data_IF_193244897005
#
_entry.id   IF_193244897005
#
_cell.length_a   1.000
_cell.length_b   1.000
_cell.length_c   1.000
_cell.angle_alpha   90.00
_cell.angle_beta   90.00
_cell.angle_gamma   90.00
#
_symmetry.space_group_name_H-M   'P 1'
#
loop_
_entity.id
_entity.type
_entity.pdbx_description
1 polymer ?
#
# COMPACT_ATOMS: atom_id res chain seq x y z
N UNK A 1 20.92 25.50 -2.28
CA UNK A 1 20.44 24.63 -2.98
C UNK A 1 19.33 24.28 -1.91
N UNK A 2 18.21 24.70 -2.48
CA UNK A 2 17.07 24.73 -1.63
C UNK A 2 16.59 23.04 -1.35
N UNK A 3 17.19 22.66 -0.18
CA UNK A 3 16.50 20.90 -0.04
C UNK A 3 14.92 20.50 -0.08
N UNK A 4 15.15 20.28 -1.24
CA UNK A 4 13.56 20.00 -1.50
C UNK A 4 12.99 18.54 -0.36
N UNK A 5 12.27 18.59 0.61
CA UNK A 5 11.50 18.07 1.53
C UNK A 5 11.51 16.70 0.72
N UNK A 6 11.40 15.81 1.38
CA UNK A 6 11.22 14.03 0.64
C UNK A 6 9.57 13.69 0.72
N UNK A 7 8.94 13.40 -0.17
CA UNK A 7 7.43 12.49 0.13
C UNK A 7 7.70 11.29 0.21
N UNK A 8 7.44 10.83 1.12
CA UNK A 8 7.19 9.39 1.31
C UNK A 8 5.76 8.82 1.59
N UNK A 9 5.13 8.24 0.63
CA UNK A 9 3.67 7.71 0.67
C UNK A 9 3.30 6.41 0.48
N UNK A 10 2.83 6.18 1.74
CA UNK A 10 2.64 4.51 1.70
C UNK A 10 0.86 4.20 1.37
N UNK A 11 0.62 3.42 0.03
CA UNK A 11 -0.29 2.67 -0.19
C UNK A 11 -0.86 1.66 -0.04
N UNK A 12 -1.89 0.81 -0.13
CA UNK A 12 -2.55 -0.06 0.50
C UNK A 12 -3.87 -0.28 0.79
N UNK A 13 -4.26 -1.31 1.96
CA UNK A 13 -5.03 -1.83 1.99
C UNK A 13 -5.03 -1.64 3.78
N UNK A 14 -6.18 -2.20 4.74
CA UNK A 14 -5.79 -2.07 6.04
C UNK A 14 -4.84 -2.33 6.69
N UNK A 15 -3.79 -3.31 6.66
CA UNK A 15 -2.49 -3.37 6.86
C UNK A 15 -1.73 -1.52 6.70
N UNK A 16 -1.96 -0.89 6.15
CA UNK A 16 -1.64 0.25 5.14
C UNK A 16 -2.15 1.18 6.46
N UNK A 17 -3.30 0.91 5.86
CA UNK A 17 -4.70 2.15 6.97
C UNK A 17 -4.09 1.70 7.88
N UNK A 18 -4.42 0.81 9.01
CA UNK A 18 -3.91 1.18 10.55
C UNK A 18 -4.94 1.99 11.65
N UNK A 19 -6.26 2.56 10.91
CA UNK A 19 -6.72 3.04 11.14
C UNK A 19 -6.77 4.59 11.06
N UNK A 20 -5.79 4.97 9.89
CA UNK A 20 -5.27 6.24 9.84
C UNK A 20 -6.67 7.46 9.95
N UNK A 21 -6.71 8.53 10.28
CA UNK A 21 -7.60 9.66 10.68
C UNK A 21 -7.78 10.23 9.26
N UNK A 22 -8.95 10.71 8.73
CA UNK A 22 -9.47 11.16 7.37
C UNK A 22 -9.90 12.76 8.03
N UNK A 23 -9.70 13.03 9.09
CA UNK A 23 -9.99 14.75 8.79
C UNK A 23 -8.44 15.72 8.87
N UNK A 24 -8.01 16.42 9.23
CA UNK A 24 -6.97 17.40 9.45
C UNK A 24 -6.65 17.31 10.64
N UNK A 25 -6.46 16.33 11.33
CA UNK A 25 -6.08 16.33 12.83
C UNK A 25 -4.73 15.35 12.34
N UNK A 26 -3.38 16.13 12.68
CA UNK A 26 -2.17 15.23 12.46
C UNK A 26 -1.89 14.49 13.69
N UNK A 27 -2.45 14.47 14.60
CA UNK A 27 -2.40 13.18 15.71
C UNK A 27 -2.21 12.02 15.14
N UNK A 28 -3.72 11.40 14.20
CA UNK A 28 -3.94 9.99 13.85
C UNK A 28 -3.96 9.54 11.92
N UNK A 29 -3.34 10.74 11.72
CA UNK A 29 -2.88 10.53 9.52
C UNK A 29 -2.45 9.83 9.23
N UNK A 30 -0.93 9.16 10.07
CA UNK A 30 -0.16 7.87 9.62
C UNK A 30 -1.00 6.63 9.81
N UNK A 31 -1.93 6.85 11.09
CA UNK A 31 -2.82 5.04 11.29
C UNK A 31 -1.82 4.66 12.90
N UNK A 32 -1.63 3.42 12.71
CA UNK A 32 -1.33 2.61 13.51
C UNK A 32 0.01 1.51 13.49
N UNK A 33 -0.22 1.44 11.98
CA UNK A 33 0.56 0.51 11.30
C UNK A 33 2.05 0.96 11.16
N UNK A 34 2.55 -0.28 10.05
CA UNK A 34 4.04 -0.11 9.81
C UNK A 34 4.48 1.31 9.18
N UNK A 35 3.35 1.90 8.74
CA UNK A 35 3.88 3.25 7.91
C UNK A 35 4.29 4.40 9.15
N UNK A 36 3.30 4.54 10.12
CA UNK A 36 3.51 5.34 11.70
C UNK A 36 4.94 4.55 12.41
N UNK A 37 5.15 3.06 12.35
CA UNK A 37 6.43 2.98 13.06
C UNK A 37 7.89 3.37 11.54
N UNK A 38 7.74 3.01 10.57
CA UNK A 38 8.80 3.51 9.46
C UNK A 38 8.80 5.64 9.65
N UNK A 39 7.10 6.29 9.79
CA UNK A 39 7.50 7.34 9.94
C UNK A 39 8.18 8.44 11.05
N UNK A 40 7.70 7.20 12.47
CA UNK A 40 8.27 7.71 13.62
C UNK A 40 9.91 7.59 13.38
N UNK A 41 10.45 6.56 12.65
CA UNK A 41 11.91 6.19 13.25
C UNK A 41 12.57 7.19 11.86
N UNK A 42 12.10 6.78 10.95
CA UNK A 42 12.53 7.79 9.58
C UNK A 42 13.07 9.88 10.38
N UNK A 43 11.80 9.75 10.78
CA UNK A 43 11.53 11.14 11.19
C UNK A 43 12.36 11.45 11.92
N UNK A 44 12.59 10.79 13.17
CA UNK A 44 13.56 11.15 14.39
C UNK A 44 15.02 11.28 13.30
N UNK A 45 15.11 10.20 12.92
CA UNK A 45 16.83 9.91 12.12
C UNK A 45 17.04 11.14 10.91
N UNK A 46 16.02 11.49 10.05
CA UNK A 46 16.47 12.35 9.55
C UNK A 46 15.55 13.70 9.77
N UNK A 47 15.12 13.87 10.97
CA UNK A 47 14.83 15.44 11.25
C UNK A 47 15.11 16.42 10.73
N UNK A 48 16.36 17.16 10.60
CA UNK A 48 16.92 18.10 9.84
C UNK A 48 16.42 18.01 8.09
N UNK A 49 16.23 16.97 7.90
CA UNK A 49 15.54 16.85 6.30
C UNK A 49 14.04 17.28 6.12
N UNK A 50 13.53 17.29 7.03
CA UNK A 50 11.96 17.30 7.53
C UNK A 50 11.13 16.06 6.16
N UNK A 51 11.44 15.39 6.37
CA UNK A 51 10.69 14.20 5.50
C UNK A 51 9.40 14.60 5.30
N UNK A 52 8.35 14.54 4.57
CA UNK A 52 6.66 14.45 4.81
C UNK A 52 6.29 12.99 4.70
N UNK A 53 5.80 12.18 5.09
CA UNK A 53 4.89 10.83 5.23
C UNK A 53 3.59 10.98 5.36
N UNK A 54 2.98 10.13 4.07
CA UNK A 54 1.64 10.14 3.59
C UNK A 54 1.41 8.70 3.92
N UNK A 55 -0.06 8.63 4.95
CA UNK A 55 -0.32 7.40 4.61
C UNK A 55 -1.91 7.12 3.44
N UNK A 56 -2.04 6.88 2.34
CA UNK A 56 -3.36 6.53 1.94
C UNK A 56 -3.56 5.14 1.63
N UNK A 57 -3.11 4.46 2.72
CA UNK A 57 -4.03 3.17 2.90
C UNK A 57 -5.38 3.31 3.15
N UNK A 58 -6.24 2.21 2.58
CA UNK A 58 -7.63 2.08 3.00
C UNK A 58 -7.85 0.75 3.03
N UNK A 59 -8.99 0.68 3.96
CA UNK A 59 -9.40 -1.03 4.71
C UNK A 59 -10.15 -1.33 3.54
N UNK A 60 -9.92 -2.70 3.33
CA UNK A 60 -10.83 -3.32 2.57
C UNK A 60 -10.05 -3.34 0.90
N UNK A 61 -9.60 -2.64 0.77
CA UNK A 61 -9.01 -2.09 -0.83
C UNK A 61 -7.94 -3.28 -1.41
N UNK A 62 -8.52 -3.16 -3.02
CA UNK A 62 -7.73 -4.57 -3.65
C UNK A 62 -6.82 -3.63 -4.57
N UNK A 63 -6.50 -4.15 -5.60
CA UNK A 63 -5.78 -3.47 -6.56
C UNK A 63 -6.41 -2.49 -7.72
N UNK A 64 -7.22 -3.18 -7.83
CA UNK A 64 -8.51 -2.36 -8.71
C UNK A 64 -8.61 -1.08 -7.90
N UNK A 65 -9.24 -1.33 -6.77
CA UNK A 65 -9.85 -0.02 -5.51
C UNK A 65 -8.46 0.85 -5.69
N UNK A 66 -7.52 0.46 -5.82
CA UNK A 66 -6.53 1.25 -5.94
C UNK A 66 -6.20 1.71 -7.06
N UNK A 67 -6.24 1.60 -7.68
CA UNK A 67 -6.05 1.91 -9.67
C UNK A 67 -7.38 3.39 -9.94
N UNK A 68 -8.56 2.87 -8.89
CA UNK A 68 -9.56 4.04 -9.24
C UNK A 68 -9.08 5.28 -8.42
N UNK A 69 -8.31 4.85 -7.86
CA UNK A 69 -8.08 6.64 -6.76
C UNK A 69 -6.51 6.81 -6.93
N UNK A 70 -5.94 6.45 -7.76
CA UNK A 70 -4.14 6.16 -8.20
C UNK A 70 -4.02 7.62 -8.34
N UNK A 71 -4.66 8.49 -9.51
CA UNK A 71 -4.35 9.92 -10.08
C UNK A 71 -4.08 10.43 -8.70
N UNK A 72 -5.28 10.71 -7.72
CA UNK A 72 -5.35 11.41 -6.48
C UNK A 72 -4.78 11.53 -5.59
N UNK A 73 -4.30 9.91 -5.59
CA UNK A 73 -3.98 9.41 -3.88
C UNK A 73 -2.38 8.93 -4.33
N UNK A 74 -1.70 8.97 -5.30
CA UNK A 74 -1.03 8.47 -5.66
C UNK A 74 -0.12 9.94 -6.88
N UNK A 75 -0.62 9.83 -7.95
CA UNK A 75 0.07 10.28 -9.28
C UNK A 75 0.51 12.27 -8.98
N UNK A 76 -0.69 12.49 -8.21
CA UNK A 76 -1.01 13.93 -7.88
C UNK A 76 0.02 14.25 -6.67
N UNK A 77 0.58 13.51 -5.76
CA UNK A 77 1.73 13.77 -4.69
C UNK A 77 3.07 13.71 -5.00
N UNK A 78 3.05 13.01 -6.03
CA UNK A 78 4.52 13.34 -6.65
C UNK A 78 5.40 12.57 -6.05
N UNK A 79 5.23 11.29 -5.33
CA UNK A 79 6.63 11.19 -4.14
C UNK A 79 7.67 10.85 -3.93
N UNK A 80 8.75 11.09 -3.78
CA UNK A 80 10.13 10.47 -3.84
C UNK A 80 9.98 9.25 -3.75
N UNK A 81 9.44 8.60 -3.10
CA UNK A 81 9.54 6.80 -2.23
C UNK A 81 7.74 6.67 -2.18
N UNK A 82 7.64 5.63 -2.69
CA UNK A 82 6.21 5.09 -2.87
C UNK A 82 5.79 3.94 -2.46
N UNK A 83 5.64 3.52 -1.20
CA UNK A 83 5.47 1.84 -0.87
C UNK A 83 4.06 1.77 -1.22
N UNK A 84 3.95 0.16 -1.72
CA UNK A 84 2.79 -0.30 -2.18
C UNK A 84 2.75 -1.62 -1.38
N UNK A 85 1.40 -2.04 -0.37
CA UNK A 85 1.37 -3.43 0.06
C UNK A 85 -0.33 -3.48 -0.14
N UNK A 86 -0.71 -4.29 -1.30
CA UNK A 86 -1.73 -4.72 -1.94
C UNK A 86 -1.76 -6.32 -1.88
N UNK A 87 -3.13 -6.88 -2.19
CA UNK A 87 -3.25 -7.71 -2.48
C UNK A 87 -3.70 -9.18 -1.26
N UNK A 88 -3.73 -8.99 -0.24
CA UNK A 88 -4.33 -9.46 0.61
C UNK A 88 -6.12 -10.15 0.38
N UNK A 89 -7.00 -8.89 0.35
CA UNK A 89 -8.03 -8.23 0.02
C UNK A 89 -8.36 -9.11 -1.51
N UNK A 90 -7.40 -8.87 -2.27
CA UNK A 90 -7.99 -9.94 -3.52
C UNK A 90 -7.74 -11.47 -3.31
N UNK A 91 -6.53 -11.84 -2.67
CA UNK A 91 -6.31 -13.06 -2.31
C UNK A 91 -8.02 -13.85 -1.17
N UNK A 92 -8.12 -12.96 -0.71
CA UNK A 92 -9.57 -12.92 0.29
C UNK A 92 -10.88 -13.21 -0.53
N UNK A 93 -11.31 -12.28 -1.30
CA UNK A 93 -12.36 -12.10 -2.23
C UNK A 93 -11.91 -13.55 -3.42
N UNK A 94 -11.17 -14.09 -3.32
CA UNK A 94 -11.11 -15.26 -4.33
C UNK A 94 -11.50 -16.57 -3.51
N UNK A 95 -10.99 -16.88 -2.04
CA UNK A 95 -11.56 -17.69 -1.82
C UNK A 95 -13.15 -17.76 -1.59
N UNK A 96 -14.08 -16.47 -1.20
CA UNK A 96 -15.14 -16.77 -1.23
C UNK A 96 -16.66 -17.27 -2.40
N UNK A 97 -16.08 -16.55 -3.63
CA UNK A 97 -16.63 -16.17 -4.86
C UNK A 97 -15.97 -16.54 -6.27
N UNK A 98 -15.19 -16.08 -6.57
CA UNK A 98 -14.11 -15.91 -7.44
C UNK A 98 -13.71 -17.25 -8.57
N UNK A 99 -13.95 -17.24 -10.00
CA UNK A 99 -13.66 -17.93 -10.67
C UNK A 99 -12.10 -17.92 -11.26
N UNK A 100 -11.62 -19.30 -11.88
CA UNK A 100 -10.13 -18.95 -12.51
C UNK A 100 -10.00 -17.37 -13.22
N UNK A 101 -8.89 -17.30 -13.13
CA UNK A 101 -8.08 -16.01 -13.74
C UNK A 101 -7.96 -14.85 -12.89
N UNK A 102 -8.47 -15.23 -11.41
CA UNK A 102 -8.72 -13.46 -10.16
C UNK A 102 -6.82 -13.58 -10.02
N UNK A 103 -6.06 -14.14 -10.31
CA UNK A 103 -4.62 -13.84 -9.97
C UNK A 103 -4.12 -13.08 -11.58
N UNK A 104 -4.50 -13.51 -12.49
CA UNK A 104 -4.11 -12.87 -13.54
C UNK A 104 -4.42 -11.69 -13.89
N UNK A 105 -5.86 -11.47 -13.38
CA UNK A 105 -6.92 -9.93 -13.15
C UNK A 105 -6.08 -9.17 -12.58
N UNK A 106 -5.48 -10.08 -11.13
CA UNK A 106 -4.19 -8.93 -10.53
C UNK A 106 -3.54 -8.24 -10.51
N UNK A 107 -2.44 -9.56 -11.38
CA UNK A 107 -1.14 -9.30 -12.03
C UNK A 107 -0.89 -8.08 -13.13
N UNK A 108 -1.88 -8.04 -13.93
CA UNK A 108 -2.17 -7.52 -14.91
C UNK A 108 -3.08 -5.85 -14.82
N UNK A 109 -3.60 -5.90 -13.48
CA UNK A 109 -3.95 -4.84 -13.04
C UNK A 109 -2.89 -3.71 -12.44
N UNK A 110 -1.77 -4.70 -11.52
CA UNK A 110 -1.28 -4.37 -10.56
C UNK A 110 0.27 -4.09 -11.60
N UNK A 111 0.41 -4.67 -13.08
CA UNK A 111 1.46 -4.05 -13.86
C UNK A 111 1.14 -2.58 -14.54
N UNK A 112 -0.44 -2.45 -14.62
CA UNK A 112 -0.57 -1.85 -15.50
C UNK A 112 -0.72 -0.25 -14.51
N UNK A 113 -0.94 -0.38 -12.98
CA UNK A 113 -0.28 0.52 -12.47
C UNK A 113 0.68 0.97 -12.02
N UNK A 114 1.94 -0.07 -11.70
CA UNK A 114 3.21 0.30 -12.02
C UNK A 114 3.60 0.91 -13.29
N UNK A 115 3.52 0.42 -14.30
CA UNK A 115 3.86 0.98 -15.62
C UNK A 115 3.32 2.13 -15.65
N UNK A 116 2.34 3.11 -15.43
CA UNK A 116 1.47 4.26 -15.50
C UNK A 116 2.59 4.95 -14.57
N UNK A 117 2.68 4.81 -13.09
CA UNK A 117 3.25 5.35 -12.63
C UNK A 117 4.85 5.54 -12.53
N UNK A 118 5.83 4.70 -13.40
CA UNK A 118 6.71 4.89 -14.29
C UNK A 118 6.74 5.70 -14.93
N UNK A 119 5.69 5.81 -15.52
CA UNK A 119 5.69 6.67 -16.92
C UNK A 119 5.25 8.14 -16.81
N UNK A 120 4.67 8.51 -15.80
CA UNK A 120 4.68 9.77 -15.31
C UNK A 120 5.34 10.33 -13.89
N UNK A 121 6.02 9.84 -12.86
CA UNK A 121 6.53 9.82 -12.00
C UNK A 121 7.72 8.80 -12.40
N UNK A 122 9.04 9.04 -13.66
CA UNK A 122 9.92 8.28 -13.49
C UNK A 122 10.54 8.73 -12.52
N UNK A 123 11.02 9.52 -11.56
CA UNK A 123 12.06 9.23 -10.99
C UNK A 123 11.43 9.20 -9.24
N UNK A 124 10.65 9.12 -9.17
CA UNK A 124 9.89 7.86 -8.32
C UNK A 124 10.55 6.35 -7.67
N UNK A 125 10.88 6.24 -6.55
CA UNK A 125 11.79 5.12 -6.54
C UNK A 125 10.35 4.32 -5.49
N UNK A 126 10.36 3.01 -6.33
CA UNK A 126 8.88 2.34 -5.55
C UNK A 126 9.68 1.14 -4.74
N UNK A 127 8.63 0.98 -3.57
CA UNK A 127 9.16 0.06 -2.79
C UNK A 127 7.52 -1.59 -2.57
N UNK A 128 7.66 -2.16 -3.44
CA UNK A 128 6.93 -2.98 -3.34
C UNK A 128 6.39 -4.12 -2.33
N UNK A 129 6.19 -4.35 -1.52
CA UNK A 129 6.02 -5.41 -0.37
C UNK A 129 4.85 -6.28 -1.07
N UNK A 130 5.57 -7.74 -0.71
CA UNK A 130 4.26 -8.97 -0.75
C UNK A 130 3.54 -8.79 0.08
N UNK A 131 2.48 -9.42 -0.15
CA UNK A 131 0.91 -9.20 0.63
C UNK A 131 1.52 -10.70 1.64
N UNK A 132 0.75 -10.80 3.02
CA UNK A 132 0.85 -11.61 4.04
C UNK A 132 -0.08 -11.50 4.72
N UNK A 133 -0.30 -12.96 5.23
CA UNK A 133 -1.12 -13.46 6.17
C UNK A 133 -0.59 -14.13 7.35
N UNK A 134 -1.52 -13.93 8.59
CA UNK A 134 -0.91 -14.72 9.49
C UNK A 134 -1.72 -15.88 10.07
N UNK A 135 -1.00 -17.15 10.49
CA UNK A 135 -1.90 -18.21 10.86
C UNK A 135 -2.69 -17.84 11.65
N UNK A 136 -3.82 -17.34 11.78
CA UNK A 136 -4.40 -16.72 13.13
C UNK A 136 -5.74 -16.70 13.40
N UNK A 137 -6.94 -17.19 13.99
CA UNK A 137 -8.53 -16.69 14.00
C UNK A 137 -8.45 -17.33 12.63
N UNK A 138 -9.19 -16.58 11.39
CA UNK A 138 -10.23 -16.80 10.00
C UNK A 138 -9.21 -17.58 9.10
N UNK A 139 -8.05 -17.46 9.39
CA UNK A 139 -6.79 -17.98 8.31
C UNK A 139 -6.37 -19.35 8.84
N UNK A 140 -6.92 -19.97 10.38
CA UNK A 140 -6.55 -21.01 10.39
C UNK A 140 -6.75 -22.68 10.06
N UNK A 141 -8.08 -21.96 9.58
CA UNK A 141 -8.80 -23.62 8.70
C UNK A 141 -8.52 -23.56 7.63
N UNK A 142 -7.94 -22.53 6.72
CA UNK A 142 -7.58 -22.72 5.57
C UNK A 142 -6.42 -22.44 5.10
N UNK A 143 -5.57 -22.56 5.81
CA UNK A 143 -3.77 -22.17 5.72
C UNK A 143 -3.25 -22.28 4.45
N UNK A 144 -3.20 -23.44 3.98
CA UNK A 144 -3.22 -24.44 3.13
C UNK A 144 -3.20 -23.75 1.68
N UNK A 145 -4.88 -22.93 1.87
CA UNK A 145 -5.46 -22.71 0.53
C UNK A 145 -5.00 -20.84 0.33
N UNK A 146 -4.98 -20.61 1.77
CA UNK A 146 -4.58 -19.30 1.88
C UNK A 146 -2.92 -19.26 1.00
N UNK A 147 -1.51 -20.25 1.55
CA UNK A 147 -0.52 -20.17 0.98
C UNK A 147 -0.26 -20.55 -0.22
N UNK A 148 -1.10 -21.40 -0.41
CA UNK A 148 -1.70 -21.10 -2.35
C UNK A 148 -1.58 -20.55 -3.38
N UNK A 149 -2.57 -19.64 -2.43
CA UNK A 149 -3.12 -18.44 -3.54
C UNK A 149 -1.56 -17.18 -3.10
N UNK A 150 -1.00 -16.83 -2.06
CA UNK A 150 -0.76 -15.58 -2.07
C UNK A 150 0.91 -15.95 -2.57
N UNK A 151 1.29 -17.42 -2.57
CA UNK A 151 2.88 -17.81 -3.15
C UNK A 151 2.53 -17.68 -4.90
N UNK A 152 1.45 -17.59 -5.37
CA UNK A 152 0.97 -17.73 -7.03
C UNK A 152 1.22 -15.94 -7.80
#
# INVERSE_FOLDING_TARGET
>A
MTNQQKVILFQGDSITDGGRGRNSDPSHILGHSYAFLIASKLGYRYAEQQPIFINRGISGNRVSDLYARWNEDAISLKPHLLSILIGVNDAWRMMDRLPQGATDRFERAYRHLLSETKEVLPDTKLVLLEPFILKAGATEQNWSEWRERLDT
#
